data_IF_229169765804
#
_entry.id   IF_229169765804
#
_cell.length_a   1.000
_cell.length_b   1.000
_cell.length_c   1.000
_cell.angle_alpha   90.00
_cell.angle_beta   90.00
_cell.angle_gamma   90.00
#
_symmetry.space_group_name_H-M   'P 1'
#
loop_
_entity.id
_entity.type
_entity.pdbx_description
1 polymer ?
#
# COMPACT_ATOMS: atom_id res chain seq x y z
N UNK A 1 5.97 -18.94 7.35
CA UNK A 1 6.85 -17.45 6.31
C UNK A 1 5.60 -16.98 6.04
N UNK A 2 5.88 -15.71 6.16
CA UNK A 2 4.70 -14.48 5.64
C UNK A 2 5.04 -14.31 4.01
N UNK A 3 4.16 -14.49 3.18
CA UNK A 3 4.07 -14.22 1.77
C UNK A 3 3.91 -12.59 1.20
N UNK A 4 5.26 -11.74 1.20
CA UNK A 4 4.77 -10.97 1.30
C UNK A 4 4.17 -10.31 -0.25
N UNK A 5 3.25 -9.47 -0.17
CA UNK A 5 2.47 -9.07 -1.62
C UNK A 5 3.12 -7.79 -2.17
N UNK A 6 4.16 -8.10 -3.48
CA UNK A 6 4.84 -6.78 -3.79
C UNK A 6 3.87 -6.29 -5.30
N UNK A 7 3.53 -5.36 -5.24
CA UNK A 7 2.77 -4.38 -6.76
C UNK A 7 3.71 -2.96 -6.64
N UNK A 8 4.20 -3.19 -8.15
CA UNK A 8 4.32 -2.44 -8.95
C UNK A 8 4.11 -1.22 -9.21
N UNK A 9 3.80 0.13 -9.26
CA UNK A 9 2.60 1.08 -9.67
C UNK A 9 3.36 2.47 -10.49
N UNK A 10 3.19 1.58 -11.95
CA UNK A 10 4.08 2.63 -12.85
C UNK A 10 3.00 4.14 -12.67
N UNK A 11 4.41 5.54 -12.53
CA UNK A 11 3.58 6.53 -12.37
C UNK A 11 4.62 7.39 -13.11
N UNK A 12 4.10 8.70 -13.92
CA UNK A 12 4.71 10.11 -14.41
C UNK A 12 4.92 10.80 -13.60
N UNK A 13 4.91 10.86 -12.63
CA UNK A 13 4.51 11.87 -11.65
C UNK A 13 5.86 11.93 -11.11
N UNK A 14 6.61 13.42 -10.34
CA UNK A 14 8.08 12.90 -9.43
C UNK A 14 7.83 12.39 -7.96
N UNK A 15 8.56 11.78 -7.43
CA UNK A 15 8.63 11.55 -6.43
C UNK A 15 8.01 12.57 -5.13
N UNK A 16 8.34 14.03 -5.39
CA UNK A 16 7.96 14.85 -4.67
C UNK A 16 6.47 14.89 -4.56
N UNK A 17 5.69 15.08 -5.99
CA UNK A 17 4.47 14.80 -6.19
C UNK A 17 3.64 13.64 -5.40
N UNK A 18 4.23 12.68 -5.94
CA UNK A 18 3.56 11.28 -5.08
C UNK A 18 3.80 10.92 -3.64
N UNK A 19 4.46 11.99 -3.09
CA UNK A 19 4.72 11.79 -1.64
C UNK A 19 3.41 12.96 -1.07
N UNK A 20 3.39 14.20 -1.43
CA UNK A 20 1.89 14.77 -1.24
C UNK A 20 0.99 14.38 -1.50
N UNK A 21 0.78 13.66 -2.62
CA UNK A 21 -0.38 13.31 -2.98
C UNK A 21 -0.53 11.83 -1.61
N UNK A 22 0.25 10.63 -1.18
CA UNK A 22 0.41 9.88 -0.15
C UNK A 22 0.09 10.48 1.63
N UNK A 23 0.46 11.84 1.19
CA UNK A 23 0.10 12.51 2.40
C UNK A 23 -1.35 12.56 3.13
N UNK A 24 -2.08 13.61 1.41
CA UNK A 24 -2.91 13.93 1.59
C UNK A 24 -3.94 12.44 0.99
N UNK A 25 -3.79 11.17 0.54
CA UNK A 25 -4.05 10.45 0.18
C UNK A 25 -4.37 8.60 1.16
N UNK A 26 -3.83 9.10 2.23
CA UNK A 26 -3.78 8.14 3.54
C UNK A 26 -4.94 7.32 3.87
N UNK A 27 -5.82 8.17 3.63
CA UNK A 27 -7.71 7.96 3.99
C UNK A 27 -7.74 6.72 2.36
N UNK A 28 -7.26 7.35 1.43
CA UNK A 28 -7.46 6.27 0.02
C UNK A 28 -6.99 5.30 0.14
N UNK A 29 -5.54 5.26 0.68
CA UNK A 29 -5.02 4.00 1.25
C UNK A 29 -5.57 2.99 1.28
N UNK A 30 -6.30 3.60 2.85
CA UNK A 30 -7.43 2.84 4.07
C UNK A 30 -8.35 1.82 2.83
N UNK A 31 -9.07 2.42 2.16
CA UNK A 31 -10.21 1.74 1.36
C UNK A 31 -9.78 0.69 0.62
N UNK A 32 -8.52 0.88 -0.01
CA UNK A 32 -8.25 -0.37 -0.93
C UNK A 32 -8.49 -1.93 -0.14
N UNK A 33 -7.73 -1.81 1.62
CA UNK A 33 -8.01 -2.83 2.19
C UNK A 33 -9.55 -2.98 3.01
N UNK A 34 -10.14 -4.00 2.36
CA UNK A 34 -11.32 -4.68 2.72
C UNK A 34 -11.98 -4.34 4.00
N UNK A 35 -12.50 -3.29 5.04
CA UNK A 35 -12.94 -3.42 6.24
C UNK A 35 -11.50 -3.03 6.81
N UNK A 36 -10.30 -2.76 6.12
CA UNK A 36 -9.02 -2.28 6.81
C UNK A 36 -9.37 -0.69 7.64
N UNK A 37 -8.47 0.00 8.32
CA UNK A 37 -7.90 0.99 8.64
C UNK A 37 -6.65 1.30 8.92
N UNK A 38 -6.38 2.49 8.21
CA UNK A 38 -4.63 3.25 8.59
C UNK A 38 -4.65 3.27 9.97
N UNK A 39 -3.96 2.55 11.05
CA UNK A 39 -3.70 3.06 12.57
C UNK A 39 -2.50 3.74 12.82
N UNK A 40 -1.63 3.48 12.01
CA UNK A 40 -0.40 4.17 11.42
C UNK A 40 0.54 4.25 10.67
N UNK A 41 0.75 5.84 10.22
CA UNK A 41 1.95 5.67 8.83
C UNK A 41 2.96 6.68 9.27
N UNK A 42 4.04 6.54 8.61
CA UNK A 42 5.27 7.38 8.79
C UNK A 42 6.01 7.21 7.05
N UNK A 43 6.82 8.59 7.46
CA UNK A 43 7.90 8.18 6.44
C UNK A 43 9.09 7.65 7.07
N UNK A 44 9.52 6.30 6.37
CA UNK A 44 10.79 5.97 7.06
C UNK A 44 11.96 6.90 6.42
N UNK A 45 11.90 7.14 5.33
CA UNK A 45 13.17 7.70 4.46
C UNK A 45 11.85 8.72 3.58
N UNK A 46 12.94 9.69 2.70
CA UNK A 46 12.43 10.50 1.90
C UNK A 46 11.23 9.81 0.51
N UNK A 47 11.81 8.85 0.36
CA UNK A 47 10.82 7.88 -0.19
C UNK A 47 10.39 6.33 -0.60
N UNK A 48 10.65 6.37 1.53
CA UNK A 48 10.04 5.07 1.86
C UNK A 48 8.82 5.56 2.75
N UNK A 49 7.71 5.25 2.46
CA UNK A 49 6.31 5.23 2.80
C UNK A 49 5.74 3.89 3.91
N UNK A 50 5.86 3.80 5.02
CA UNK A 50 5.49 2.45 6.10
C UNK A 50 4.44 3.12 6.23
N UNK A 51 3.65 2.00 6.69
CA UNK A 51 1.99 2.46 6.93
C UNK A 51 1.29 0.79 7.82
N UNK A 52 0.99 0.89 8.77
CA UNK A 52 0.09 -0.38 9.09
C UNK A 52 -1.42 0.06 9.03
N UNK A 53 -2.40 -1.13 8.01
CA UNK A 53 -3.35 -1.13 8.13
C UNK A 53 -3.80 -2.35 9.05
N UNK A 54 -4.67 -1.95 10.15
CA UNK A 54 -5.63 -2.86 10.54
C UNK A 54 -6.93 -3.64 10.18
N UNK A 55 -7.31 -4.74 10.41
CA UNK A 55 -7.90 -5.16 8.97
C UNK A 55 -8.35 -6.61 9.56
N UNK A 56 -10.07 -6.89 9.81
CA UNK A 56 -10.50 -7.52 10.64
C UNK A 56 -9.72 -8.48 11.68
N UNK A 57 -9.62 -7.50 12.83
CA UNK A 57 -8.70 -7.80 14.12
C UNK A 57 -7.52 -7.77 14.26
N UNK A 58 -6.75 -7.60 12.69
CA UNK A 58 -5.40 -8.34 12.57
C UNK A 58 -4.42 -6.67 12.23
N UNK A 59 -3.05 -6.93 11.96
CA UNK A 59 -2.45 -5.76 11.60
C UNK A 59 -1.44 -5.83 10.76
N UNK A 60 -1.54 -5.33 9.78
CA UNK A 60 -0.81 -5.92 8.66
C UNK A 60 0.12 -4.63 8.20
N UNK A 61 1.41 -4.46 8.73
CA UNK A 61 2.39 -3.60 7.87
C UNK A 61 2.52 -3.65 6.35
N UNK A 62 2.57 -2.55 6.30
CA UNK A 62 2.70 -2.37 4.58
C UNK A 62 3.61 -1.01 4.19
N UNK A 63 4.15 -1.10 3.46
CA UNK A 63 5.74 -0.01 2.69
C UNK A 63 5.48 0.44 1.13
N UNK A 64 5.93 1.67 0.81
CA UNK A 64 5.63 2.46 -0.61
C UNK A 64 7.20 2.71 -0.57
N UNK A 65 7.69 2.18 -1.47
CA UNK A 65 8.96 2.79 -2.11
C UNK A 65 8.41 3.20 -3.17
N UNK A 66 8.81 4.39 -3.28
CA UNK A 66 9.22 5.84 -4.02
C UNK A 66 10.48 5.27 -5.26
N UNK A 67 9.80 4.70 -6.25
CA UNK A 67 10.93 4.77 -7.57
C UNK A 67 10.84 5.82 -8.67
N UNK A 68 12.20 6.22 -9.31
CA UNK A 68 11.82 6.83 -10.58
C UNK A 68 10.82 6.36 -11.83
N UNK A 69 9.83 7.11 -11.73
CA UNK A 69 8.86 6.27 -12.64
C UNK A 69 7.81 5.19 -12.37
N UNK A 70 7.96 4.92 -11.27
CA UNK A 70 7.08 3.64 -10.38
C UNK A 70 7.66 3.90 -8.76
N UNK A 71 5.84 3.47 -8.44
CA UNK A 71 5.83 3.54 -6.30
C UNK A 71 5.43 2.08 -6.50
N UNK A 72 6.64 1.49 -5.58
CA UNK A 72 6.68 -0.38 -5.22
C UNK A 72 6.12 -0.12 -4.02
N UNK A 73 4.82 -0.80 -3.98
CA UNK A 73 3.93 -1.26 -2.66
C UNK A 73 3.67 -2.37 -2.34
N UNK A 74 5.02 -3.10 -1.31
CA UNK A 74 5.21 -4.03 -0.34
C UNK A 74 3.97 -4.25 0.93
N UNK A 75 2.93 -5.43 0.78
CA UNK A 75 2.12 -6.23 2.23
C UNK A 75 2.87 -7.08 2.68
N UNK A 76 2.99 -7.23 3.91
CA UNK A 76 3.06 -8.22 4.87
C UNK A 76 2.16 -9.08 5.39
N UNK A 77 1.45 -9.35 4.20
CA UNK A 77 0.10 -10.48 4.61
C UNK A 77 0.33 -11.93 5.37
N UNK A 78 0.24 -11.64 6.54
CA UNK A 78 0.01 -12.85 7.21
C UNK A 78 -0.64 -14.12 6.99
N UNK A 79 0.10 -15.01 7.16
CA UNK A 79 -0.43 -16.66 6.40
C UNK A 79 -1.40 -17.23 6.70
N UNK A 80 -2.36 -16.69 7.43
CA UNK A 80 -3.50 -17.31 7.73
C UNK A 80 -4.56 -15.90 7.12
N UNK A 81 -4.39 -14.87 5.97
CA UNK A 81 -4.68 -14.15 5.09
C UNK A 81 -4.43 -14.38 3.87
N UNK A 82 -3.39 -15.46 3.36
CA UNK A 82 -2.61 -16.55 1.97
C UNK A 82 -4.16 -17.05 1.49
N UNK A 83 -5.36 -17.59 1.70
CA UNK A 83 -6.20 -18.02 1.58
C UNK A 83 -6.57 -16.94 0.82
N UNK A 84 -6.64 -15.57 0.93
CA UNK A 84 -7.49 -14.64 0.33
C UNK A 84 -6.24 -13.36 -0.44
N UNK A 85 -5.27 -13.75 -0.59
CA UNK A 85 -4.46 -13.23 -0.88
C UNK A 85 -4.42 -13.13 -2.49
N UNK A 86 -4.97 -13.89 -3.63
CA UNK A 86 -5.04 -13.31 -4.53
C UNK A 86 -6.17 -12.96 -4.66
N UNK A 87 -7.21 -12.30 -3.78
CA UNK A 87 -8.39 -11.21 -3.95
C UNK A 87 -7.86 -10.34 -3.80
N UNK A 88 -7.64 -10.42 -2.41
CA UNK A 88 -6.75 -8.63 -2.33
C UNK A 88 -5.59 -8.25 -3.24
N UNK A 89 -4.85 -8.69 -3.78
CA UNK A 89 -4.05 -8.84 -5.32
C UNK A 89 -5.04 -8.11 -6.10
N UNK A 90 -5.85 -9.10 -6.62
CA UNK A 90 -6.74 -8.65 -8.19
C UNK A 90 -7.48 -7.42 -7.78
N UNK A 91 -8.00 -7.09 -6.25
CA UNK A 91 -8.55 -5.70 -5.83
C UNK A 91 -7.59 -4.39 -6.48
N UNK A 92 -6.13 -4.80 -5.55
CA UNK A 92 -4.89 -4.02 -5.29
C UNK A 92 -4.69 -3.39 -6.94
N UNK A 93 -4.32 -4.41 -7.58
CA UNK A 93 -4.20 -4.27 -8.81
C UNK A 93 -5.65 -3.12 -9.77
N UNK A 94 -6.35 -3.43 -9.12
CA UNK A 94 -7.98 -2.85 -9.97
C UNK A 94 -7.82 -1.07 -9.50
N UNK A 95 -7.27 -1.29 -8.15
CA UNK A 95 -7.79 0.10 -7.26
C UNK A 95 -6.49 1.13 -6.92
N UNK A 96 -5.48 0.36 -7.02
CA UNK A 96 -4.56 1.26 -6.84
C UNK A 96 -4.17 2.52 -8.06
N UNK A 97 -4.24 1.74 -9.41
CA UNK A 97 -3.74 3.33 -10.46
C UNK A 97 -4.78 4.47 -10.43
N UNK A 98 -6.30 3.68 -9.94
CA UNK A 98 -7.06 4.97 -9.31
C UNK A 98 -6.31 6.08 -8.43
N UNK A 99 -5.39 5.71 -7.49
CA UNK A 99 -5.03 6.59 -6.93
C UNK A 99 -4.01 7.78 -7.01
N UNK A 100 -3.17 7.24 -8.32
CA UNK A 100 -2.34 7.97 -8.40
C UNK A 100 -2.64 8.98 -10.51
N UNK A 101 -4.01 7.95 -10.60
CA UNK A 101 -4.46 9.16 -11.58
C UNK A 101 -5.39 10.18 -10.91
#
# INVERSE_FOLDING_TARGET
>A
MTDPITVDIPHNLDNAEVRRRIDGGTGKLAEMFPGGSITEHRWASDDVFEFTVAALGQRVAARIELLEGRARATIDLPPFLALFADKLRAKLQREAPKLLR
#
